data_IF_432802582865
#
_entry.id   IF_432802582865
#
_cell.length_a   1.000
_cell.length_b   1.000
_cell.length_c   1.000
_cell.angle_alpha   90.00
_cell.angle_beta   90.00
_cell.angle_gamma   90.00
#
_symmetry.space_group_name_H-M   'P 1'
#
loop_
_entity.id
_entity.type
_entity.pdbx_description
1 polymer ?
#
# COMPACT_ATOMS: atom_id res chain seq x y z
N UNK A 1 -9.87 17.35 2.11
CA UNK A 1 -10.27 16.24 1.64
C UNK A 1 -11.47 14.90 2.07
N UNK A 2 -12.21 15.00 1.68
CA UNK A 2 -13.57 14.22 1.75
C UNK A 2 -12.76 12.57 1.24
N UNK A 3 -11.72 11.86 2.25
CA UNK A 3 -11.46 10.40 1.77
C UNK A 3 -12.04 9.42 2.22
N UNK A 4 -13.20 9.38 2.84
CA UNK A 4 -13.60 8.40 3.43
C UNK A 4 -14.26 7.16 2.61
N UNK A 5 -15.02 7.46 1.25
CA UNK A 5 -15.23 6.21 0.59
C UNK A 5 -13.57 5.79 -0.02
N UNK A 6 -12.44 6.38 -0.44
CA UNK A 6 -11.37 6.08 -0.85
C UNK A 6 -10.82 5.21 0.38
N UNK A 7 -10.90 5.62 1.63
CA UNK A 7 -10.63 4.98 2.93
C UNK A 7 -11.31 3.54 3.45
N UNK A 8 -12.43 3.64 3.12
CA UNK A 8 -13.83 2.49 2.83
C UNK A 8 -13.27 1.49 1.64
N UNK A 9 -13.06 1.71 0.77
CA UNK A 9 -12.94 0.69 -0.41
C UNK A 9 -11.42 0.12 -0.21
N UNK A 10 -10.51 0.49 0.38
CA UNK A 10 -9.02 0.44 0.87
C UNK A 10 -9.15 -0.88 2.27
N UNK A 11 -10.09 -0.17 2.98
CA UNK A 11 -10.12 -1.15 4.28
C UNK A 11 -11.16 -2.50 3.62
N UNK A 12 -12.00 -2.71 3.15
CA UNK A 12 -12.64 -3.72 2.35
C UNK A 12 -11.61 -4.47 1.23
N UNK A 13 -10.55 -3.90 0.48
CA UNK A 13 -9.74 -5.12 0.17
C UNK A 13 -8.28 -5.16 1.03
N UNK A 14 -8.07 -4.50 2.05
CA UNK A 14 -7.35 -5.30 3.09
C UNK A 14 -8.28 -6.45 3.52
N UNK A 15 -9.35 -6.40 4.18
CA UNK A 15 -10.00 -7.65 4.39
C UNK A 15 -9.91 -8.51 3.52
N UNK A 16 -10.84 -8.34 2.20
CA UNK A 16 -10.07 -9.59 1.11
C UNK A 16 -8.88 -9.83 0.80
N UNK A 17 -8.19 -9.88 1.10
CA UNK A 17 -6.44 -9.89 0.80
C UNK A 17 -5.92 -10.80 1.51
N UNK A 18 -6.66 -10.12 2.87
CA UNK A 18 -5.92 -11.31 4.20
C UNK A 18 -7.09 -12.31 4.14
N UNK A 19 -8.49 -12.74 4.37
CA UNK A 19 -8.98 -13.32 3.64
C UNK A 19 -8.35 -14.29 3.11
N UNK A 20 -7.76 -13.92 2.01
CA UNK A 20 -6.93 -14.64 0.88
C UNK A 20 -6.20 -15.62 1.13
N UNK A 21 -5.35 -14.86 2.25
CA UNK A 21 -4.07 -15.52 2.78
C UNK A 21 -4.38 -16.83 3.28
N UNK A 22 -5.82 -16.72 4.16
CA UNK A 22 -6.28 -17.90 5.50
C UNK A 22 -6.64 -19.33 4.41
N UNK A 23 -7.67 -18.78 3.37
CA UNK A 23 -8.13 -19.79 2.30
C UNK A 23 -7.54 -20.38 1.59
N UNK A 24 -6.19 -20.07 1.14
CA UNK A 24 -5.53 -20.28 0.10
C UNK A 24 -4.18 -20.61 0.34
N UNK A 25 -3.49 -21.69 0.65
CA UNK A 25 -2.21 -22.13 0.91
C UNK A 25 -1.68 -22.00 -0.31
N UNK A 26 -1.56 -21.91 -1.71
CA UNK A 26 -0.40 -22.15 -2.27
C UNK A 26 -0.07 -20.54 -2.64
N UNK A 27 -0.84 -19.38 -2.17
CA UNK A 27 -0.82 -17.84 -2.40
C UNK A 27 0.34 -17.27 -2.04
N UNK A 28 0.99 -16.45 -2.28
CA UNK A 28 1.58 -15.45 -1.18
C UNK A 28 0.50 -14.16 -1.61
N UNK A 29 -0.48 -13.56 -0.49
CA UNK A 29 -1.12 -12.57 -0.61
C UNK A 29 -1.07 -11.30 0.67
N UNK A 30 -0.83 -10.63 0.11
CA UNK A 30 -0.42 -9.10 0.94
C UNK A 30 -0.74 -7.98 0.45
N UNK A 31 -0.77 -7.00 1.47
CA UNK A 31 -0.88 -5.53 1.40
C UNK A 31 0.27 -4.62 0.82
N UNK A 32 -0.23 -3.44 0.13
CA UNK A 32 1.65 -2.74 0.10
C UNK A 32 1.01 -1.99 -0.22
N UNK A 33 1.27 -0.67 0.87
CA UNK A 33 1.03 0.77 0.78
C UNK A 33 2.07 1.26 -0.07
N UNK A 34 1.93 2.09 -1.30
CA UNK A 34 2.98 2.19 -2.13
C UNK A 34 3.24 4.00 -1.43
N UNK A 35 2.71 4.38 -0.45
CA UNK A 35 2.96 5.82 -0.28
C UNK A 35 2.18 6.88 -0.38
N UNK A 36 2.44 8.60 -0.22
CA UNK A 36 1.91 9.34 -0.65
C UNK A 36 2.79 9.92 -1.72
N UNK A 37 2.22 9.23 -3.13
CA UNK A 37 3.33 9.08 -4.22
C UNK A 37 2.76 10.67 -5.30
N UNK A 38 3.92 11.12 -5.21
CA UNK A 38 3.73 12.11 -7.12
C UNK A 38 3.05 11.71 -8.13
N UNK A 39 2.28 11.12 -7.86
CA UNK A 39 1.14 10.80 -9.25
C UNK A 39 0.26 11.84 -9.32
N UNK A 40 -0.72 12.01 -10.30
CA UNK A 40 -1.95 12.22 -10.63
C UNK A 40 -2.89 12.63 -9.34
N UNK A 41 -2.94 11.58 -9.07
CA UNK A 41 -3.79 11.64 -7.60
C UNK A 41 -3.13 11.81 -6.33
N UNK A 42 -1.81 11.73 -6.42
CA UNK A 42 -1.12 12.20 -5.03
C UNK A 42 -1.09 13.50 -4.93
N UNK A 43 -0.74 14.20 -5.88
CA UNK A 43 -0.37 15.28 -5.87
C UNK A 43 -1.92 16.48 -5.95
N UNK A 44 -3.03 16.06 -6.82
CA UNK A 44 -3.99 16.71 -6.45
C UNK A 44 -4.95 16.05 -4.54
N UNK A 45 -3.88 14.97 -4.44
CA UNK A 45 -4.24 15.06 -2.99
C UNK A 45 -3.05 16.43 -1.90
N UNK A 46 -2.37 16.86 -2.63
CA UNK A 46 -1.71 17.24 -1.93
C UNK A 46 -1.85 19.32 -2.27
N UNK A 47 -2.13 19.13 -3.54
CA UNK A 47 -2.87 20.52 -3.75
C UNK A 47 -3.92 20.96 -2.64
N UNK A 48 -5.38 20.12 -2.55
CA UNK A 48 -6.24 20.31 -1.65
C UNK A 48 -5.85 20.35 -0.07
N UNK A 49 -4.88 19.65 0.00
CA UNK A 49 -4.25 20.09 1.94
C UNK A 49 -3.22 21.11 1.74
N UNK A 50 -2.90 22.08 0.91
CA UNK A 50 -2.17 23.04 0.30
C UNK A 50 -0.28 22.81 0.24
N UNK A 51 0.02 21.39 0.09
CA UNK A 51 0.77 21.17 -0.20
C UNK A 51 1.58 21.46 -1.79
N UNK A 52 2.90 21.98 -2.60
CA UNK A 52 2.96 21.84 -3.37
C UNK A 52 2.98 20.51 -4.41
N UNK A 53 3.79 19.12 -3.41
CA UNK A 53 3.50 17.93 -4.43
C UNK A 53 2.88 16.67 -3.13
N UNK A 54 2.73 15.86 -3.56
CA UNK A 54 3.05 14.27 -2.57
C UNK A 54 4.52 14.32 -2.41
N UNK A 55 4.57 14.12 -0.87
CA UNK A 55 6.31 13.74 -1.15
C UNK A 55 7.23 12.88 -1.24
N UNK A 56 6.65 11.28 -1.63
CA UNK A 56 7.64 10.15 -2.07
C UNK A 56 7.35 10.42 -3.54
N UNK A 57 8.98 10.47 -4.29
CA UNK A 57 9.06 10.57 -5.65
C UNK A 57 8.02 8.72 -6.33
N UNK A 58 8.11 9.24 -7.57
CA UNK A 58 7.35 7.89 -8.07
C UNK A 58 8.63 6.53 -8.06
N UNK A 59 9.73 7.17 -8.56
CA UNK A 59 10.96 6.05 -8.82
C UNK A 59 10.88 5.11 -6.91
N UNK A 60 11.24 6.47 -5.80
CA UNK A 60 11.41 5.58 -4.83
C UNK A 60 10.32 5.06 -4.23
N UNK A 61 8.89 4.98 -4.56
CA UNK A 61 7.58 4.27 -4.24
C UNK A 61 8.10 2.88 -4.91
N UNK A 62 8.44 2.90 -6.32
CA UNK A 62 8.12 1.86 -7.41
C UNK A 62 9.58 0.55 -7.12
N UNK A 63 10.82 1.36 -6.97
CA UNK A 63 12.10 0.59 -6.36
C UNK A 63 11.74 -0.26 -5.24
N UNK A 64 11.20 0.71 -4.26
CA UNK A 64 10.84 -0.28 -2.63
C UNK A 64 9.95 -0.99 -2.98
N UNK A 65 8.72 -0.82 -3.79
CA UNK A 65 7.80 -1.99 -4.10
C UNK A 65 8.24 -3.42 -4.45
N UNK A 66 9.23 -3.03 -5.69
CA UNK A 66 9.57 -4.09 -6.63
C UNK A 66 10.72 -5.00 -5.34
N UNK A 67 11.13 -4.65 -4.92
CA UNK A 67 11.91 -5.04 -3.52
C UNK A 67 11.19 -5.60 -2.66
N UNK A 68 10.18 -5.42 -2.37
CA UNK A 68 9.26 -6.03 -1.38
C UNK A 68 8.99 -7.23 -2.03
N UNK A 69 8.20 -6.99 -3.60
CA UNK A 69 7.40 -8.14 -3.98
C UNK A 69 8.37 -9.40 -4.32
N UNK A 70 9.69 -8.92 -4.68
CA UNK A 70 10.77 -9.95 -5.25
C UNK A 70 11.26 -10.92 -3.93
N UNK A 71 11.03 -10.04 -2.72
CA UNK A 71 11.31 -11.22 -1.53
C UNK A 71 9.96 -11.56 -0.77
N UNK A 72 9.02 -11.26 -1.45
CA UNK A 72 8.10 -11.70 -0.44
C UNK A 72 8.38 -13.31 -0.21
N UNK A 73 7.64 -13.75 0.91
CA UNK A 73 7.51 -15.40 1.05
C UNK A 73 5.84 -15.55 1.94
N UNK A 74 5.44 -16.28 1.40
CA UNK A 74 4.24 -17.00 2.50
C UNK A 74 4.44 -16.96 3.91
N UNK A 75 5.91 -17.26 4.11
CA UNK A 75 5.97 -17.91 5.92
C UNK A 75 6.29 -16.38 6.51
N UNK A 76 7.04 -15.26 5.67
CA UNK A 76 7.58 -13.79 6.25
C UNK A 76 6.55 -12.98 5.80
N UNK A 77 5.79 -12.78 4.59
CA UNK A 77 5.48 -11.35 4.06
C UNK A 77 3.68 -12.01 3.91
N UNK A 78 3.24 -13.13 3.87
CA UNK A 78 1.71 -13.02 3.48
C UNK A 78 1.16 -13.27 4.98
N UNK A 79 -0.21 -12.48 4.74
CA UNK A 79 -1.39 -11.91 5.86
C UNK A 79 -1.07 -11.10 6.40
N UNK A 80 0.11 -10.10 5.60
CA UNK A 80 0.68 -8.71 5.97
C UNK A 80 -0.25 -7.35 5.52
N UNK A 81 0.30 -6.77 6.34
CA UNK A 81 0.28 -4.74 5.30
C UNK A 81 1.45 -4.38 5.86
N UNK A 82 2.15 -4.14 4.36
CA UNK A 82 3.09 -3.60 4.24
C UNK A 82 3.26 -2.34 3.46
N UNK A 83 4.58 -1.09 3.47
CA UNK A 83 4.45 -0.55 3.19
C UNK A 83 5.59 -0.30 2.45
N UNK A 84 5.72 0.80 1.35
CA UNK A 84 6.69 0.86 0.53
C UNK A 84 8.00 1.47 1.45
N UNK A 85 8.16 1.94 2.72
CA UNK A 85 8.81 1.73 3.56
C UNK A 85 8.85 1.03 4.48
N UNK A 86 9.99 1.32 5.76
CA UNK A 86 10.06 0.02 6.94
C UNK A 86 9.03 0.12 8.20
N UNK A 87 7.84 1.35 7.54
CA UNK A 87 6.89 1.77 8.71
C UNK A 87 6.04 0.36 8.75
N UNK A 88 6.05 0.09 10.14
CA UNK A 88 5.16 -1.09 10.38
C UNK A 88 4.07 -0.60 10.52
N UNK A 89 2.41 -1.10 9.66
CA UNK A 89 1.24 -0.74 9.47
C UNK A 89 0.29 -2.11 10.40
N UNK A 90 -0.12 -1.29 11.30
CA UNK A 90 -1.37 -2.54 11.98
C UNK A 90 -2.89 -2.42 10.85
N UNK A 91 -3.58 -3.13 11.32
CA UNK A 91 -4.57 -3.36 10.16
C UNK A 91 -5.56 -2.39 10.77
#
# INVERSE_FOLDING_TARGET
MPVTAYGASKAALNYIVRKIHFENQGVCSWVLSPGWVRTEMGNHGAEVVGMERAPVSLEQSVEAMIEKIDSATRGDTSGTFQSFDDAKREW
#
